data_IF_066721018405
#
_entry.id   IF_066721018405
#
_cell.length_a   1.000
_cell.length_b   1.000
_cell.length_c   1.000
_cell.angle_alpha   90.00
_cell.angle_beta   90.00
_cell.angle_gamma   90.00
#
_symmetry.space_group_name_H-M   'P 1'
#
loop_
_entity.id
_entity.type
_entity.pdbx_description
1 polymer ?
#
# COMPACT_ATOMS: atom_id res chain seq x y z
N UNK A 1 17.85 25.94 13.69
CA UNK A 1 17.94 24.63 13.81
C UNK A 1 17.03 23.59 12.24
N UNK A 2 17.29 23.00 11.77
CA UNK A 2 16.90 22.08 10.17
C UNK A 2 16.22 21.40 10.83
N UNK A 3 14.95 21.65 10.51
CA UNK A 3 13.81 20.55 11.06
C UNK A 3 14.54 19.18 10.68
N UNK A 4 14.33 18.17 11.51
CA UNK A 4 14.22 16.67 11.21
C UNK A 4 13.34 16.06 10.01
N UNK A 5 12.29 16.68 9.75
CA UNK A 5 11.52 16.59 8.10
C UNK A 5 11.66 17.84 7.07
N UNK A 6 11.78 17.43 6.19
CA UNK A 6 12.35 18.13 5.03
C UNK A 6 10.59 18.45 5.26
N UNK A 7 10.13 19.55 3.83
CA UNK A 7 9.13 19.97 3.59
C UNK A 7 7.82 18.93 3.19
N UNK A 8 8.35 17.86 2.38
CA UNK A 8 7.78 16.89 1.58
C UNK A 8 7.49 16.08 2.87
N UNK A 9 8.15 15.80 3.57
CA UNK A 9 7.78 14.68 4.77
C UNK A 9 6.91 15.18 5.76
N UNK A 10 7.13 16.81 6.03
CA UNK A 10 6.17 17.54 6.83
C UNK A 10 4.63 17.15 5.65
N UNK A 11 4.40 17.70 4.60
CA UNK A 11 2.77 17.72 3.66
C UNK A 11 2.42 16.37 3.75
N UNK A 12 3.33 15.29 3.65
CA UNK A 12 2.87 13.72 3.55
C UNK A 12 2.57 13.46 5.27
N UNK A 13 2.37 13.98 5.78
CA UNK A 13 2.24 13.45 7.40
C UNK A 13 0.94 14.40 7.97
N UNK A 14 0.70 15.79 6.91
CA UNK A 14 -0.50 16.83 7.32
C UNK A 14 -1.68 16.21 6.20
N UNK A 15 -1.23 15.54 5.29
CA UNK A 15 -1.99 14.83 4.23
C UNK A 15 -2.81 13.47 4.16
N UNK A 16 -1.40 12.96 5.33
CA UNK A 16 -2.37 11.57 5.78
C UNK A 16 -3.08 11.77 7.25
N UNK A 17 -2.92 12.44 8.12
CA UNK A 17 -3.90 13.46 9.27
C UNK A 17 -5.50 13.49 8.18
N UNK A 18 -5.17 14.06 7.37
CA UNK A 18 -6.47 14.59 6.89
C UNK A 18 -7.74 14.03 5.82
N UNK A 19 -6.86 12.61 6.10
CA UNK A 19 -7.65 11.50 4.83
C UNK A 19 -8.92 11.02 6.03
N UNK A 20 -8.32 11.05 7.34
CA UNK A 20 -9.51 11.02 8.39
C UNK A 20 -11.11 11.47 8.42
N UNK A 21 -11.32 12.67 8.03
CA UNK A 21 -12.64 13.68 8.11
C UNK A 21 -13.34 14.16 7.05
N UNK A 22 -13.20 13.84 5.78
CA UNK A 22 -14.77 14.05 4.78
C UNK A 22 -14.41 12.72 3.39
N UNK A 23 -15.33 12.53 2.97
CA UNK A 23 -15.93 11.31 2.08
C UNK A 23 -16.74 12.30 1.22
N UNK A 24 -16.19 13.08 -0.23
CA UNK A 24 -16.67 13.50 -1.25
C UNK A 24 -15.20 13.45 -2.17
N UNK A 25 -15.96 13.22 -3.51
CA UNK A 25 -15.06 12.69 -4.80
C UNK A 25 -13.88 12.95 -4.73
N UNK A 26 -13.16 14.17 -4.38
CA UNK A 26 -11.55 14.42 -4.36
C UNK A 26 -10.77 13.46 -3.74
N UNK A 27 -11.21 12.75 -2.35
CA UNK A 27 -10.40 11.54 -1.56
C UNK A 27 -9.62 10.67 -2.16
N UNK A 28 -9.98 10.19 -3.59
CA UNK A 28 -8.99 9.45 -4.39
C UNK A 28 -7.94 9.96 -5.00
N UNK A 29 -8.06 11.31 -4.96
CA UNK A 29 -6.63 11.99 -5.49
C UNK A 29 -5.92 12.35 -4.99
N UNK A 30 -6.31 12.41 -3.61
CA UNK A 30 -5.96 12.91 -1.75
C UNK A 30 -5.35 11.09 -1.56
N UNK A 31 -5.70 10.15 -1.75
CA UNK A 31 -5.17 8.78 -1.50
C UNK A 31 -3.88 8.41 -2.38
N UNK A 32 -4.59 8.61 -3.80
CA UNK A 32 -3.18 8.17 -4.73
C UNK A 32 -2.10 9.59 -4.57
N UNK A 33 -1.80 10.66 -3.99
CA UNK A 33 -0.90 11.48 -3.91
C UNK A 33 -0.62 11.11 -2.34
N UNK A 34 -1.32 10.68 -1.91
CA UNK A 34 -0.63 10.42 -0.28
C UNK A 34 -0.17 8.78 -0.26
N UNK A 35 -0.55 8.51 -1.00
CA UNK A 35 0.30 6.83 -1.37
C UNK A 35 1.93 6.72 -1.39
N UNK A 36 1.98 8.28 -2.68
CA UNK A 36 3.49 8.16 -3.37
C UNK A 36 3.96 8.78 -2.45
N UNK A 37 3.67 10.03 -1.77
CA UNK A 37 4.01 10.69 -0.66
C UNK A 37 4.59 10.19 0.60
N UNK A 38 3.78 9.25 0.77
CA UNK A 38 3.96 8.35 2.21
C UNK A 38 5.17 7.04 1.85
N UNK A 39 5.09 6.93 0.51
CA UNK A 39 6.51 5.71 0.24
C UNK A 39 7.55 6.89 0.55
N UNK A 40 7.69 7.81 -0.05
CA UNK A 40 8.44 8.75 -0.09
C UNK A 40 9.34 9.16 1.67
N UNK A 41 8.25 9.56 2.77
CA UNK A 41 8.45 9.25 3.58
C UNK A 41 9.00 8.01 4.46
N UNK A 42 8.32 7.25 4.13
CA UNK A 42 9.27 5.84 4.67
C UNK A 42 10.27 5.84 3.98
N UNK A 43 10.73 6.17 3.54
CA UNK A 43 12.68 5.67 2.60
C UNK A 43 13.24 6.43 2.86
N UNK A 44 12.55 8.33 3.83
CA UNK A 44 13.60 9.43 4.24
C UNK A 44 13.31 8.76 5.47
N UNK A 45 12.51 8.05 6.26
CA UNK A 45 13.02 7.28 7.59
C UNK A 45 13.58 6.15 7.45
N UNK A 46 14.08 5.87 5.99
CA UNK A 46 14.95 4.36 6.23
C UNK A 46 14.28 2.93 6.00
N UNK A 47 13.16 3.37 5.78
CA UNK A 47 12.04 1.97 5.09
C UNK A 47 12.12 2.04 4.17
N UNK A 48 12.61 0.57 3.55
CA UNK A 48 12.59 0.37 2.00
C UNK A 48 11.51 -0.48 1.86
N UNK A 49 10.54 0.63 1.69
CA UNK A 49 9.07 -0.19 0.77
C UNK A 49 9.07 -0.09 -0.63
N UNK A 50 8.62 -1.63 -1.26
CA UNK A 50 8.24 -1.29 -2.42
C UNK A 50 6.89 -1.33 -2.79
N UNK A 51 5.64 -1.77 -2.23
CA UNK A 51 4.55 -1.68 -2.29
C UNK A 51 4.14 -0.86 -1.25
N UNK A 52 2.99 0.22 -1.01
CA UNK A 52 2.48 0.57 -0.55
C UNK A 52 1.18 1.09 -1.25
N UNK A 53 -0.03 0.65 -0.31
CA UNK A 53 -1.24 0.79 -1.39
C UNK A 53 -2.05 0.73 0.30
N UNK A 54 -2.74 2.03 -0.03
CA UNK A 54 -3.76 3.05 1.33
C UNK A 54 -5.12 2.44 0.83
N UNK A 55 -6.27 2.27 1.30
CA UNK A 55 -7.23 2.47 1.05
C UNK A 55 -8.69 1.97 2.27
N UNK A 56 -9.85 2.62 1.49
CA UNK A 56 -10.84 2.33 2.81
C UNK A 56 -11.98 1.19 2.32
N UNK A 57 -11.52 0.22 3.25
CA UNK A 57 -12.39 -0.76 3.60
C UNK A 57 -13.63 -0.84 3.12
N UNK A 58 -14.41 -1.62 3.25
CA UNK A 58 -16.34 -2.10 2.99
C UNK A 58 -16.63 -1.15 4.30
N UNK A 59 -15.76 -1.22 4.83
CA UNK A 59 -16.38 -1.03 6.64
C UNK A 59 -16.12 0.26 7.12
N UNK A 60 -15.29 0.91 6.22
CA UNK A 60 -15.24 2.40 6.17
C UNK A 60 -13.64 2.26 7.24
N UNK A 61 -13.22 1.67 7.48
CA UNK A 61 -11.80 1.29 7.95
C UNK A 61 -10.55 1.44 6.89
N UNK A 62 -9.63 1.61 7.84
CA UNK A 62 -8.15 1.93 7.07
C UNK A 62 -7.79 0.39 6.33
N UNK A 63 -7.81 0.64 5.38
CA UNK A 63 -6.88 -0.90 4.56
C UNK A 63 -5.49 -0.66 4.63
N UNK A 64 -4.83 -1.30 4.61
CA UNK A 64 -3.45 -1.09 4.27
C UNK A 64 -2.49 -2.24 3.59
N UNK A 65 -1.57 -2.05 2.47
CA UNK A 65 -0.80 -3.01 1.94
C UNK A 65 0.53 -2.39 2.15
N UNK A 66 1.52 -3.38 2.58
CA UNK A 66 2.89 -2.89 2.67
C UNK A 66 3.60 -3.95 2.04
N UNK A 67 4.77 -3.62 1.22
CA UNK A 67 5.38 -4.87 0.50
C UNK A 67 6.96 -4.77 0.56
N UNK A 68 7.55 -5.61 0.15
CA UNK A 68 9.04 -5.18 -0.27
C UNK A 68 8.99 -6.47 -1.34
N UNK A 69 9.75 -6.08 -2.37
CA UNK A 69 10.70 -6.98 -3.29
C UNK A 69 11.38 -7.68 -2.74
N UNK A 70 11.50 -9.25 -2.62
CA UNK A 70 12.45 -9.91 -2.23
C UNK A 70 12.94 -10.55 -3.16
N UNK A 71 12.88 -10.63 -4.87
CA UNK A 71 13.34 -11.01 -5.56
C UNK A 71 13.00 -10.14 -7.38
N UNK A 72 13.67 -10.00 -7.79
CA UNK A 72 12.78 -9.33 -9.68
C UNK A 72 11.71 -9.49 -9.84
N UNK A 73 10.68 -10.88 -9.48
CA UNK A 73 9.53 -11.23 -9.88
C UNK A 73 8.70 -11.71 -8.89
N UNK A 74 9.31 -11.74 -7.24
CA UNK A 74 8.66 -12.02 -6.45
C UNK A 74 8.35 -10.77 -5.23
N UNK A 75 7.47 -10.60 -5.07
CA UNK A 75 7.20 -9.30 -4.34
C UNK A 75 6.23 -9.85 -2.46
N UNK A 76 6.62 -9.75 -1.69
CA UNK A 76 5.85 -10.32 -0.48
C UNK A 76 4.79 -8.92 0.09
N UNK A 77 3.97 -9.09 0.47
CA UNK A 77 2.83 -8.37 0.51
C UNK A 77 2.36 -8.51 2.24
N UNK A 78 2.77 -7.41 3.06
CA UNK A 78 1.92 -7.45 4.62
C UNK A 78 0.27 -7.11 3.91
N UNK A 79 -0.94 -7.33 4.29
CA UNK A 79 -2.34 -6.59 4.67
C UNK A 79 -2.83 -6.72 5.81
N UNK A 80 -3.16 -5.57 5.83
CA UNK A 80 -4.11 -5.18 7.34
C UNK A 80 -5.42 -4.96 6.39
N UNK A 81 -6.66 -5.64 6.35
CA UNK A 81 -8.20 -5.05 5.57
C UNK A 81 -8.97 -5.62 6.50
N UNK A 82 -9.87 -4.53 6.84
CA UNK A 82 -11.06 -4.40 8.03
C UNK A 82 -10.54 -5.17 9.22
N UNK A 83 -9.49 -4.94 9.63
CA UNK A 83 -8.95 -5.70 11.31
C UNK A 83 -8.60 -6.91 11.15
N UNK A 84 -8.36 -7.43 9.79
CA UNK A 84 -8.07 -8.88 9.32
C UNK A 84 -6.31 -8.41 8.93
N UNK A 85 -5.62 -9.32 9.34
CA UNK A 85 -4.48 -9.19 9.08
C UNK A 85 -4.18 -10.65 8.25
N UNK A 86 -2.89 -10.19 6.77
CA UNK A 86 -2.74 -11.50 6.36
C UNK A 86 -1.72 -10.78 5.69
N UNK A 87 -1.39 -12.14 4.57
CA UNK A 87 -0.11 -12.04 3.91
C UNK A 87 -0.22 -12.46 2.74
N UNK A 88 0.22 -11.69 1.74
CA UNK A 88 0.04 -12.11 0.68
C UNK A 88 1.38 -12.09 -0.33
N UNK A 89 1.99 -13.41 -1.24
CA UNK A 89 3.19 -13.32 -2.01
C UNK A 89 2.65 -13.53 -3.69
N UNK A 90 3.00 -12.26 -4.21
CA UNK A 90 2.97 -11.74 -5.66
C UNK A 90 4.27 -12.48 -6.32
N UNK A 91 3.29 -13.23 -7.55
CA UNK A 91 4.73 -13.71 -8.26
C UNK A 91 4.68 -13.02 -9.65
N UNK A 92 5.51 -12.46 -10.61
CA UNK A 92 5.76 -12.16 -11.76
C UNK A 92 5.88 -13.28 -12.69
N UNK A 93 5.26 -14.00 -13.41
CA UNK A 93 5.66 -14.92 -14.08
C UNK A 93 5.94 -14.25 -15.68
N UNK A 94 5.16 -13.24 -16.09
CA UNK A 94 5.20 -12.40 -17.20
C UNK A 94 4.83 -11.15 -17.05
N UNK A 95 5.29 -9.88 -18.61
CA UNK A 95 4.55 -8.87 -17.89
C UNK A 95 2.95 -8.81 -18.21
N UNK A 96 2.54 -10.06 -18.62
CA UNK A 96 0.77 -10.57 -18.81
C UNK A 96 0.35 -11.52 -17.96
N UNK A 97 1.14 -11.99 -16.92
CA UNK A 97 0.56 -13.23 -15.91
C UNK A 97 1.43 -12.68 -14.47
N UNK A 98 0.86 -12.49 -13.88
CA UNK A 98 0.75 -12.53 -12.31
C UNK A 98 -0.06 -13.44 -11.15
N UNK A 99 0.73 -14.24 -10.15
CA UNK A 99 0.17 -14.87 -9.21
C UNK A 99 -0.08 -14.05 -8.07
N UNK A 100 -1.06 -14.49 -7.00
CA UNK A 100 -1.25 -14.08 -5.94
C UNK A 100 -1.53 -14.78 -5.14
N UNK A 101 -0.72 -15.22 -4.42
CA UNK A 101 -0.87 -16.47 -3.33
C UNK A 101 -1.17 -15.51 -1.91
N UNK A 102 -2.09 -15.92 -1.50
CA UNK A 102 -3.29 -14.87 -0.22
C UNK A 102 -3.57 -15.73 0.84
N UNK A 103 -2.78 -15.47 2.58
CA UNK A 103 -3.27 -16.28 3.45
C UNK A 103 -3.24 -15.41 4.89
N UNK A 104 -4.96 -15.62 4.83
CA UNK A 104 -5.30 -14.97 5.82
C UNK A 104 -6.11 -16.13 6.82
N UNK A 105 -6.41 -15.60 8.10
CA UNK A 105 -6.70 -16.51 9.37
C UNK A 105 -8.04 -17.18 9.03
N UNK A 106 -8.60 -17.02 7.99
CA UNK A 106 -10.24 -17.12 7.84
C UNK A 106 -9.66 -17.67 6.29
N UNK A 107 -9.21 -17.35 5.48
CA UNK A 107 -9.46 -17.72 4.20
C UNK A 107 -7.82 -17.92 3.45
N UNK A 108 -7.60 -18.55 2.46
CA UNK A 108 -6.82 -18.34 1.38
C UNK A 108 -6.65 -18.85 0.19
N UNK A 109 -6.59 -18.02 -1.02
CA UNK A 109 -6.36 -18.13 -1.84
C UNK A 109 -5.37 -17.94 -3.27
N UNK A 110 -5.59 -18.51 -4.17
CA UNK A 110 -4.10 -18.22 -5.17
C UNK A 110 -5.32 -17.39 -6.28
N UNK A 111 -5.47 -16.50 -6.76
CA UNK A 111 -5.17 -15.68 -7.74
C UNK A 111 -4.15 -15.63 -8.87
N UNK A 112 -4.86 -15.61 -10.03
CA UNK A 112 -4.16 -15.64 -11.41
C UNK A 112 -4.80 -14.45 -11.97
N UNK A 113 -3.55 -13.80 -12.35
CA UNK A 113 -4.17 -12.33 -12.84
C UNK A 113 -3.51 -11.66 -14.51
N UNK A 114 -4.05 -12.46 -15.39
CA UNK A 114 -4.07 -12.09 -17.05
C UNK A 114 -4.02 -10.74 -17.35
N UNK A 115 -2.83 -9.88 -17.40
CA UNK A 115 -2.95 -8.50 -18.20
C UNK A 115 -2.93 -8.51 -19.42
N UNK A 116 -4.31 -8.08 -20.04
CA UNK A 116 -4.36 -7.39 -21.48
C UNK A 116 -4.03 -5.91 -21.68
N UNK A 117 -2.93 -5.77 -22.77
CA UNK A 117 -2.26 -4.71 -23.21
C UNK A 117 -2.93 -3.22 -23.26
#
# INVERSE_FOLDING_TARGET
SDPYLTQKEILSLILFDSTGENSGSGTEVYALLGGTFAKELMKSLGMSVDHLVLGQGIDEQLSVEVGKKISKDITLIYQHNNGKDGVKVRVNHSRHLETDIILQPQSSSIEFLYKSD
#
